data_IF_913030220713
#
_entry.id   IF_913030220713
#
_cell.length_a   1.000
_cell.length_b   1.000
_cell.length_c   1.000
_cell.angle_alpha   90.00
_cell.angle_beta   90.00
_cell.angle_gamma   90.00
#
_symmetry.space_group_name_H-M   'P 1'
#
loop_
_entity.id
_entity.type
_entity.pdbx_description
1 polymer ?
#
# COMPACT_ATOMS: atom_id res chain seq x y z
N UNK A 1 -7.07 34.64 29.32
CA UNK A 1 -6.86 35.18 28.28
C UNK A 1 -7.44 34.33 27.69
N UNK A 2 -8.49 34.97 26.42
CA UNK A 2 -9.84 34.51 26.03
C UNK A 2 -9.05 32.86 24.83
N UNK A 3 -9.11 31.52 25.15
CA UNK A 3 -8.66 30.94 23.92
C UNK A 3 -10.24 30.51 23.34
N UNK A 4 -10.03 30.86 22.29
CA UNK A 4 -10.91 29.47 21.78
C UNK A 4 -10.65 28.24 20.80
N UNK A 5 -11.97 27.25 20.92
CA UNK A 5 -11.91 26.01 20.57
C UNK A 5 -12.69 25.76 19.39
N UNK A 6 -12.37 24.95 18.63
CA UNK A 6 -12.96 24.04 17.38
C UNK A 6 -12.64 23.16 17.20
N UNK A 7 -14.10 22.25 16.87
CA UNK A 7 -14.93 20.75 17.76
C UNK A 7 -14.61 19.79 16.10
N UNK A 8 -13.94 19.17 15.64
CA UNK A 8 -14.18 18.41 14.53
C UNK A 8 -14.33 16.73 14.77
N UNK A 9 -15.39 15.99 14.51
CA UNK A 9 -16.02 14.87 14.88
C UNK A 9 -16.26 14.51 13.66
N UNK A 10 -15.90 12.86 14.04
CA UNK A 10 -16.26 11.62 12.71
C UNK A 10 -16.78 10.66 13.61
N UNK A 11 -17.34 9.31 13.43
CA UNK A 11 -17.64 8.25 14.16
C UNK A 11 -16.37 7.86 14.83
N UNK A 12 -15.54 7.60 14.58
CA UNK A 12 -14.13 7.14 15.48
C UNK A 12 -13.37 8.04 15.85
N UNK A 13 -12.92 8.96 15.44
CA UNK A 13 -12.10 10.34 15.82
C UNK A 13 -12.48 11.67 16.20
N UNK A 14 -12.17 12.14 16.78
CA UNK A 14 -12.31 13.82 17.09
C UNK A 14 -10.88 14.48 17.15
N UNK A 15 -11.28 15.54 16.66
CA UNK A 15 -9.93 16.61 16.28
C UNK A 15 -10.48 18.26 17.08
N UNK A 16 -9.65 18.11 17.98
CA UNK A 16 -9.73 19.50 18.83
C UNK A 16 -8.72 20.43 18.64
N UNK A 17 -9.19 21.85 18.11
CA UNK A 17 -7.78 23.00 17.94
C UNK A 17 -8.34 23.96 18.94
N UNK A 18 -7.31 24.28 19.74
CA UNK A 18 -7.49 25.33 20.71
C UNK A 18 -6.35 26.31 20.33
N UNK A 19 -6.82 27.67 20.37
CA UNK A 19 -5.52 28.47 19.74
C UNK A 19 -6.33 30.05 20.65
N UNK A 20 -5.92 31.14 19.79
CA UNK A 20 -6.01 32.28 20.31
C UNK A 20 -6.68 33.37 19.36
N UNK A 21 -7.73 33.80 19.29
CA UNK A 21 -8.38 34.69 18.35
C UNK A 21 -7.66 35.82 18.12
N UNK A 22 -8.45 35.95 16.78
CA UNK A 22 -7.84 37.37 15.91
C UNK A 22 -8.23 38.77 16.36
N UNK A 23 -7.62 39.25 17.43
CA UNK A 23 -8.28 40.69 17.79
C UNK A 23 -7.73 41.56 16.82
N UNK A 24 -7.27 41.20 15.60
CA UNK A 24 -6.96 42.97 14.71
C UNK A 24 -7.82 43.15 13.82
N UNK A 25 -9.05 42.39 14.01
CA UNK A 25 -10.17 42.81 12.97
C UNK A 25 -11.61 42.41 13.88
N UNK A 26 -12.34 43.87 14.26
CA UNK A 26 -13.53 43.39 15.16
C UNK A 26 -14.47 42.38 15.12
N UNK A 27 -14.63 42.38 13.58
CA UNK A 27 -15.47 41.11 13.00
C UNK A 27 -15.16 39.65 12.66
N UNK A 28 -13.98 39.16 13.28
CA UNK A 28 -13.22 38.18 13.39
C UNK A 28 -12.67 37.26 14.96
N UNK A 29 -13.25 37.64 15.56
CA UNK A 29 -13.13 37.10 17.41
C UNK A 29 -14.02 35.94 17.31
N UNK A 30 -14.47 35.23 16.72
CA UNK A 30 -14.32 33.80 16.77
C UNK A 30 -13.89 33.50 15.88
N UNK A 31 -12.44 33.34 15.29
CA UNK A 31 -11.81 32.86 14.14
C UNK A 31 -9.86 32.47 14.90
N UNK A 32 -9.70 31.64 14.97
CA UNK A 32 -8.31 31.54 15.94
C UNK A 32 -7.50 31.92 14.43
N UNK A 33 -6.36 32.46 14.93
CA UNK A 33 -5.37 32.99 14.20
C UNK A 33 -3.85 32.67 14.50
N UNK A 34 -3.92 32.06 15.60
CA UNK A 34 -3.09 31.33 16.30
C UNK A 34 -2.87 30.10 17.32
N UNK A 35 -2.83 28.87 16.49
CA UNK A 35 -3.25 27.48 17.32
C UNK A 35 -1.93 27.55 18.37
N UNK A 36 -2.27 27.31 19.68
CA UNK A 36 -1.86 27.00 20.60
C UNK A 36 -1.39 25.60 20.99
N UNK A 37 -2.70 24.76 20.84
CA UNK A 37 -2.62 23.19 20.88
C UNK A 37 -3.62 22.39 20.12
N UNK A 38 -3.31 21.28 19.93
CA UNK A 38 -4.26 20.41 19.03
C UNK A 38 -4.36 19.15 19.69
N UNK A 39 -5.63 18.63 20.25
CA UNK A 39 -5.21 17.21 20.13
C UNK A 39 -6.66 16.17 19.39
N UNK A 40 -5.55 15.02 18.83
CA UNK A 40 -6.47 14.29 18.21
C UNK A 40 -6.97 12.76 18.94
N UNK A 41 -8.06 12.74 19.43
CA UNK A 41 -8.58 11.57 19.80
C UNK A 41 -9.50 10.23 19.16
N UNK A 42 -8.80 9.46 18.92
CA UNK A 42 -9.29 7.94 18.25
C UNK A 42 -10.03 6.88 19.14
N UNK A 43 -10.75 6.45 18.87
CA UNK A 43 -11.18 5.50 19.73
C UNK A 43 -10.25 3.95 19.93
N UNK A 44 -10.68 4.05 21.21
CA UNK A 44 -9.39 2.64 21.48
C UNK A 44 -7.61 2.92 21.71
N UNK A 45 -7.68 4.39 21.46
CA UNK A 45 -5.60 4.76 21.33
C UNK A 45 -6.11 5.56 22.31
N UNK A 46 -4.86 5.76 22.75
CA UNK A 46 -4.25 7.31 23.93
C UNK A 46 -3.87 8.78 22.85
N UNK A 47 -4.23 9.86 23.67
CA UNK A 47 -4.58 10.38 23.03
C UNK A 47 -3.29 11.29 22.16
N UNK A 48 -3.29 11.70 21.39
CA UNK A 48 -2.61 12.43 20.68
C UNK A 48 -2.87 13.90 20.67
N UNK A 49 -1.14 14.73 21.10
CA UNK A 49 -1.63 15.96 21.49
C UNK A 49 -0.06 16.60 21.08
N UNK A 50 0.04 17.96 20.42
CA UNK A 50 1.18 18.00 20.38
C UNK A 50 1.21 20.18 19.71
N UNK A 51 2.22 20.49 19.19
CA UNK A 51 2.68 22.27 18.76
C UNK A 51 1.56 21.83 17.12
N UNK A 52 1.88 22.70 16.50
CA UNK A 52 1.30 23.15 15.18
C UNK A 52 2.18 22.15 14.06
N UNK A 53 3.13 22.52 14.32
CA UNK A 53 4.54 21.84 13.72
C UNK A 53 4.34 20.37 13.52
N UNK A 54 3.70 19.64 14.84
CA UNK A 54 3.43 18.45 14.59
C UNK A 54 2.06 17.89 13.63
N UNK A 55 1.35 18.74 14.33
CA UNK A 55 -0.42 19.21 13.55
C UNK A 55 -0.07 18.76 11.82
N UNK A 56 1.13 19.92 11.52
CA UNK A 56 1.38 20.15 9.76
C UNK A 56 1.67 18.57 9.43
N UNK A 57 2.76 18.33 9.98
CA UNK A 57 3.25 17.02 9.68
C UNK A 57 2.52 15.83 9.85
N UNK A 58 1.85 15.39 10.89
CA UNK A 58 0.86 13.84 10.86
C UNK A 58 0.10 14.59 9.74
N UNK A 59 -1.18 15.55 9.50
CA UNK A 59 -1.73 15.54 8.54
C UNK A 59 -0.97 15.44 6.95
N UNK A 60 0.28 16.17 6.74
CA UNK A 60 0.73 15.81 5.46
C UNK A 60 1.38 14.25 5.21
N UNK A 61 1.08 13.54 6.48
CA UNK A 61 1.89 11.81 6.68
C UNK A 61 0.32 11.15 6.17
N UNK A 62 -1.03 11.73 7.00
CA UNK A 62 -2.17 10.71 6.28
C UNK A 62 -2.36 11.01 5.11
N UNK A 63 -2.20 12.44 4.29
CA UNK A 63 -2.46 12.66 3.40
C UNK A 63 -1.66 11.94 2.16
N UNK A 64 -0.48 12.17 2.61
CA UNK A 64 0.76 11.20 1.31
C UNK A 64 0.11 9.83 1.67
N UNK A 65 -0.11 9.06 2.57
CA UNK A 65 -0.21 7.34 2.47
C UNK A 65 -1.41 7.34 2.12
N UNK A 66 -2.37 7.86 2.68
CA UNK A 66 -3.71 7.66 1.49
C UNK A 66 -3.45 8.12 0.33
N UNK A 67 -2.87 9.02 -0.56
CA UNK A 67 -2.63 9.29 -2.02
C UNK A 67 -2.06 7.14 -2.70
N UNK A 68 -0.91 7.17 -1.20
CA UNK A 68 -0.23 6.00 -1.60
C UNK A 68 -1.18 4.86 -1.47
N UNK A 69 -1.92 4.48 -0.84
CA UNK A 69 -2.77 3.56 -0.56
C UNK A 69 -3.68 3.14 -1.87
N UNK A 70 -4.13 4.28 -2.26
CA UNK A 70 -4.85 4.29 -3.61
C UNK A 70 -4.46 3.49 -4.75
N UNK A 71 -3.69 4.27 -4.77
CA UNK A 71 -2.36 3.42 -6.11
C UNK A 71 -1.66 2.17 -5.62
N UNK A 72 -1.21 1.40 -4.11
CA UNK A 72 0.09 0.43 -4.55
C UNK A 72 -0.78 0.07 -2.75
N UNK A 73 -1.16 -1.36 -3.11
CA UNK A 73 -1.87 -2.15 -2.04
C UNK A 73 -0.55 -2.23 -0.89
N UNK A 74 0.57 -2.12 -1.23
CA UNK A 74 1.83 -1.56 0.19
C UNK A 74 2.24 -0.19 0.23
N UNK A 75 1.62 0.19 0.35
CA UNK A 75 2.03 1.71 1.31
C UNK A 75 2.35 1.82 2.04
N UNK A 76 3.59 2.73 2.08
CA UNK A 76 4.09 3.00 3.52
C UNK A 76 4.76 4.37 3.24
N UNK A 77 4.90 5.09 3.97
CA UNK A 77 5.09 6.54 4.58
C UNK A 77 5.97 6.67 5.68
N UNK A 78 7.23 6.88 5.62
CA UNK A 78 8.13 7.59 6.83
C UNK A 78 8.81 8.86 6.73
N UNK A 79 8.40 9.78 7.63
CA UNK A 79 8.84 10.85 7.97
C UNK A 79 9.62 11.01 9.62
N UNK A 80 10.13 12.22 10.13
CA UNK A 80 11.00 12.63 11.22
C UNK A 80 9.82 12.04 12.83
N UNK A 81 8.27 12.46 12.76
CA UNK A 81 7.19 12.21 13.58
C UNK A 81 6.73 10.96 13.67
N UNK A 82 6.49 10.48 12.39
CA UNK A 82 5.02 9.54 12.28
C UNK A 82 5.48 9.02 10.56
N UNK A 83 5.64 7.38 11.02
CA UNK A 83 5.51 6.38 9.92
C UNK A 83 4.27 5.63 10.13
N UNK A 84 3.41 5.25 8.68
CA UNK A 84 2.65 4.92 8.38
C UNK A 84 2.64 3.62 7.71
N UNK A 85 2.34 2.19 7.98
CA UNK A 85 2.32 1.19 7.49
C UNK A 85 1.41 0.80 7.08
N UNK A 86 1.21 -0.12 6.01
CA UNK A 86 -0.25 -0.95 5.56
C UNK A 86 0.72 -2.55 6.15
N UNK A 87 -0.50 -2.97 7.66
CA UNK A 87 -0.11 -4.15 7.52
C UNK A 87 -0.53 -5.33 6.69
N UNK A 88 -2.11 -4.81 6.60
CA UNK A 88 -2.82 -5.48 5.28
C UNK A 88 -3.48 -4.54 4.45
N UNK A 89 -4.52 -5.42 3.87
CA UNK A 89 -5.92 -4.59 3.25
C UNK A 89 -6.49 -3.53 3.87
N UNK A 90 -6.61 -4.01 5.02
CA UNK A 90 -7.52 -3.66 6.06
C UNK A 90 -7.36 -2.84 7.46
N UNK A 91 -5.72 -3.00 7.55
CA UNK A 91 -5.11 -2.28 8.83
C UNK A 91 -4.08 -1.83 8.48
N UNK A 92 -3.92 -0.62 9.45
CA UNK A 92 -2.62 0.69 8.64
C UNK A 92 -1.88 0.65 10.07
N UNK A 93 -0.58 0.61 10.28
CA UNK A 93 0.27 0.84 11.69
C UNK A 93 0.90 1.85 11.30
N UNK A 94 0.24 2.61 12.49
CA UNK A 94 0.74 3.95 11.96
C UNK A 94 1.73 4.14 13.86
N UNK A 95 3.19 4.67 13.49
CA UNK A 95 4.06 4.63 15.07
C UNK A 95 4.73 6.45 15.28
N UNK A 96 4.15 6.95 16.26
CA UNK A 96 3.97 8.34 16.21
C UNK A 96 5.40 8.45 17.34
N UNK A 97 6.51 9.23 16.39
CA UNK A 97 7.96 9.31 17.37
C UNK A 97 8.02 10.45 17.73
N UNK A 98 8.49 10.19 18.92
CA UNK A 98 8.94 11.51 20.27
C UNK A 98 10.20 12.39 19.29
N UNK A 99 10.14 13.63 19.40
CA UNK A 99 11.21 14.53 19.61
C UNK A 99 11.95 14.29 20.85
N UNK A 100 11.90 13.91 21.82
CA UNK A 100 12.16 13.93 23.05
C UNK A 100 13.47 12.30 22.63
N UNK A 101 14.88 12.43 22.99
CA UNK A 101 15.65 11.17 22.55
C UNK A 101 15.22 10.00 23.98
N UNK A 102 15.44 9.08 23.71
CA UNK A 102 15.27 7.51 24.46
C UNK A 102 13.33 7.02 24.48
N UNK A 103 12.37 8.22 23.93
CA UNK A 103 11.29 7.54 24.10
C UNK A 103 10.51 6.74 23.05
N UNK A 104 10.43 5.70 23.22
CA UNK A 104 9.64 4.91 22.35
C UNK A 104 8.52 4.90 21.84
N UNK A 105 8.63 4.65 20.42
CA UNK A 105 7.63 5.21 19.63
C UNK A 105 6.16 4.78 19.95
N UNK A 106 5.10 5.17 19.75
CA UNK A 106 3.85 4.88 19.86
C UNK A 106 2.90 4.47 18.90
N UNK A 107 2.62 3.11 19.07
CA UNK A 107 2.30 2.55 17.89
C UNK A 107 0.91 2.14 17.98
N UNK A 108 0.24 2.49 17.13
CA UNK A 108 -1.43 2.38 16.61
C UNK A 108 -1.82 1.58 16.01
N UNK A 109 -2.53 0.75 15.53
CA UNK A 109 -3.46 0.09 15.03
C UNK A 109 -4.66 0.38 14.36
N UNK A 110 -5.13 0.82 13.13
CA UNK A 110 -6.25 1.50 12.52
C UNK A 110 -6.46 0.84 11.67
N UNK A 111 -8.20 0.59 11.17
CA UNK A 111 -8.86 0.14 10.13
C UNK A 111 -9.01 1.67 9.12
N UNK A 112 -8.99 1.00 7.81
CA UNK A 112 -9.39 1.93 6.94
C UNK A 112 -10.56 2.95 7.51
N UNK A 113 -11.71 2.69 7.97
CA UNK A 113 -12.84 3.17 8.38
C UNK A 113 -12.14 4.50 9.28
N UNK A 114 -11.26 4.04 10.32
CA UNK A 114 -10.75 4.71 11.23
C UNK A 114 -9.96 6.04 10.98
N UNK A 115 -9.14 5.41 9.52
CA UNK A 115 -7.97 6.29 8.32
C UNK A 115 -9.08 7.17 7.74
N UNK A 116 -9.91 6.75 7.03
CA UNK A 116 -11.34 7.74 6.42
C UNK A 116 -11.44 9.16 7.57
N UNK A 117 -11.67 8.87 8.23
CA UNK A 117 -12.66 9.50 9.54
C UNK A 117 -11.46 10.63 9.87
N UNK A 118 -10.12 10.22 10.29
CA UNK A 118 -8.68 11.06 10.58
C UNK A 118 -8.83 11.93 9.16
N UNK A 119 -9.07 11.73 7.78
CA UNK A 119 -8.54 12.43 6.58
C UNK A 119 -10.23 13.41 6.88
N UNK A 120 -11.22 13.13 6.70
CA UNK A 120 -11.94 13.80 7.03
C UNK A 120 -12.27 15.03 7.94
N UNK A 121 -11.64 14.41 9.62
CA UNK A 121 -11.51 15.47 10.49
C UNK A 121 -10.63 16.99 9.70
N UNK A 122 -9.50 16.01 9.25
CA UNK A 122 -7.88 17.18 8.66
C UNK A 122 -9.23 18.04 7.64
N UNK A 123 -9.99 17.33 6.72
CA UNK A 123 -10.61 18.13 5.08
C UNK A 123 -11.21 19.08 6.25
N UNK A 124 -12.27 18.92 7.32
CA UNK A 124 -13.38 19.57 7.85
C UNK A 124 -12.44 20.91 8.21
N UNK A 125 -11.45 20.53 9.00
CA UNK A 125 -10.48 21.40 9.62
C UNK A 125 -9.73 22.43 8.32
N UNK A 126 -9.17 22.13 7.57
CA UNK A 126 -8.50 23.25 6.48
C UNK A 126 -9.56 23.52 5.53
N UNK A 127 -11.06 23.16 5.74
CA UNK A 127 -12.09 23.67 4.79
C UNK A 127 -12.79 24.97 5.79
N UNK A 128 -12.50 25.24 6.95
CA UNK A 128 -12.71 25.70 8.10
C UNK A 128 -12.48 27.08 8.33
N UNK A 129 -12.93 28.49 7.56
CA UNK A 129 -12.46 29.81 7.25
C UNK A 129 -12.48 30.21 9.11
N UNK A 130 -13.00 29.32 10.12
CA UNK A 130 -12.74 30.02 11.17
C UNK A 130 -11.06 29.75 11.95
N UNK A 131 -10.35 29.02 10.98
CA UNK A 131 -8.67 28.72 11.26
C UNK A 131 -8.35 29.83 10.53
N UNK A 132 -7.48 30.75 10.62
CA UNK A 132 -6.33 31.18 9.95
C UNK A 132 -5.30 30.51 8.94
N UNK A 133 -5.62 30.16 7.39
CA UNK A 133 -5.17 29.60 6.65
C UNK A 133 -3.70 29.74 7.29
N UNK A 134 -3.24 28.35 8.07
CA UNK A 134 -1.47 27.99 8.25
C UNK A 134 -1.23 27.58 7.22
N UNK A 135 0.17 28.05 6.62
CA UNK A 135 0.41 27.79 5.48
C UNK A 135 0.56 26.48 4.98
N UNK A 136 -0.34 26.44 3.43
CA UNK A 136 -0.48 25.58 2.74
C UNK A 136 -0.02 24.31 3.25
N UNK A 137 0.16 23.37 3.57
CA UNK A 137 0.62 21.81 3.66
C UNK A 137 1.25 22.09 2.43
N UNK A 138 2.72 21.77 2.06
CA UNK A 138 3.33 21.50 1.60
C UNK A 138 3.11 20.07 1.54
N UNK A 139 2.88 19.16 0.21
CA UNK A 139 2.49 17.56 0.12
C UNK A 139 4.22 17.60 -0.12
N UNK A 140 4.86 17.38 0.94
CA UNK A 140 6.22 16.75 0.67
C UNK A 140 6.33 15.40 -0.16
N UNK A 141 6.72 15.95 -1.38
CA UNK A 141 7.04 14.19 -2.30
C UNK A 141 7.19 13.33 -1.27
N UNK A 142 6.87 12.05 -1.13
CA UNK A 142 6.90 10.95 -0.19
C UNK A 142 9.16 10.77 -0.42
N UNK A 143 9.44 10.80 0.49
CA UNK A 143 10.81 10.11 0.19
C UNK A 143 10.42 8.85 -1.38
N UNK A 144 11.62 9.16 -1.84
CA UNK A 144 11.78 7.91 -2.77
C UNK A 144 13.19 6.77 -2.13
N UNK A 145 13.28 6.89 -1.33
CA UNK A 145 14.15 6.03 -0.61
C UNK A 145 13.46 4.49 -0.06
N UNK A 146 13.39 3.64 -0.59
CA UNK A 146 13.22 2.16 -0.10
C UNK A 146 12.24 1.21 0.08
N UNK A 147 11.47 1.09 -1.04
CA UNK A 147 10.49 0.00 -1.08
C UNK A 147 10.84 -0.96 -0.88
N UNK A 148 12.51 -1.32 -1.26
CA UNK A 148 12.84 -2.76 -1.31
C UNK A 148 13.65 -3.00 0.49
N UNK A 149 13.56 -2.11 1.23
CA UNK A 149 13.49 -2.07 2.53
C UNK A 149 12.66 -3.32 3.53
N UNK A 150 11.72 -2.73 3.12
CA UNK A 150 10.57 -3.38 3.36
C UNK A 150 9.99 -4.80 2.69
N UNK A 151 10.29 -5.36 1.68
CA UNK A 151 10.20 -6.50 1.19
C UNK A 151 10.27 -7.64 1.97
N UNK A 152 9.60 -8.22 2.78
CA UNK A 152 9.98 -8.91 3.83
C UNK A 152 10.16 -10.49 2.81
N UNK A 153 11.28 -10.80 2.83
CA UNK A 153 12.16 -11.90 2.06
C UNK A 153 10.84 -12.87 1.51
N UNK A 154 10.71 -13.51 2.89
CA UNK A 154 9.78 -14.50 3.31
C UNK A 154 7.96 -14.48 2.33
N UNK A 155 8.00 -13.43 2.10
CA UNK A 155 6.46 -13.23 1.77
C UNK A 155 6.70 -13.19 0.00
N UNK A 156 7.33 -12.40 -0.47
CA UNK A 156 7.96 -11.96 -1.85
C UNK A 156 8.12 -13.56 -2.60
N UNK A 157 8.69 -14.70 -1.39
CA UNK A 157 9.08 -15.95 -2.35
C UNK A 157 7.78 -16.40 -2.89
N UNK A 158 6.84 -16.27 -1.90
CA UNK A 158 5.22 -17.34 -1.42
C UNK A 158 4.50 -16.50 -2.62
N UNK A 159 4.65 -15.31 -2.97
CA UNK A 159 3.75 -14.78 -4.47
C UNK A 159 4.23 -14.94 -5.69
N UNK A 160 5.87 -15.10 -6.26
CA UNK A 160 6.53 -15.16 -7.27
C UNK A 160 6.44 -16.87 -7.11
N UNK A 161 6.54 -17.49 -6.55
CA UNK A 161 6.96 -19.45 -6.70
C UNK A 161 5.58 -19.92 -7.62
N UNK A 162 4.33 -19.57 -6.83
CA UNK A 162 3.23 -20.43 -7.60
C UNK A 162 2.90 -20.32 -9.07
N UNK A 163 3.29 -18.98 -9.61
CA UNK A 163 3.09 -19.02 -11.49
C UNK A 163 4.72 -19.19 -11.89
N UNK A 164 5.44 -19.09 -11.11
CA UNK A 164 6.78 -19.63 -11.76
C UNK A 164 6.66 -21.49 -12.48
N UNK A 165 6.27 -22.12 -10.91
CA UNK A 165 5.73 -23.66 -10.91
C UNK A 165 4.82 -24.30 -11.84
N UNK A 166 3.57 -22.99 -12.49
CA UNK A 166 3.13 -22.90 -13.18
C UNK A 166 3.37 -22.99 -14.50
N UNK A 167 4.31 -22.00 -15.10
CA UNK A 167 5.12 -22.37 -16.31
C UNK A 167 6.07 -23.18 -16.36
N UNK A 168 6.75 -24.02 -15.31
CA UNK A 168 7.37 -24.83 -15.44
C UNK A 168 6.70 -26.02 -16.26
N UNK A 169 5.51 -26.39 -15.31
CA UNK A 169 4.35 -27.39 -15.66
C UNK A 169 4.30 -27.88 -17.20
N UNK A 170 3.99 -26.03 -17.61
CA UNK A 170 3.49 -26.10 -19.00
C UNK A 170 4.55 -26.74 -19.87
N UNK A 171 6.07 -26.32 -19.86
CA UNK A 171 7.24 -26.55 -20.48
C UNK A 171 7.25 -28.49 -20.78
N UNK A 172 6.93 -28.48 -19.31
CA UNK A 172 6.92 -30.09 -19.17
C UNK A 172 6.08 -30.96 -19.70
N UNK A 173 4.79 -30.39 -20.17
CA UNK A 173 4.00 -31.17 -20.83
C UNK A 173 4.16 -30.89 -22.27
N UNK A 174 4.45 -29.80 -22.93
CA UNK A 174 4.39 -29.53 -24.08
C UNK A 174 5.86 -30.08 -24.73
N UNK A 175 7.02 -30.40 -23.76
CA UNK A 175 8.05 -30.97 -24.34
C UNK A 175 7.91 -32.59 -24.42
N UNK A 176 6.68 -33.29 -23.68
CA UNK A 176 6.35 -34.78 -23.21
C UNK A 176 5.63 -35.08 -24.57
N UNK A 177 4.71 -34.29 -25.18
CA UNK A 177 4.09 -34.25 -26.33
C UNK A 177 4.81 -33.86 -27.61
N UNK A 178 5.97 -33.25 -27.52
CA UNK A 178 6.82 -33.25 -28.95
C UNK A 178 7.21 -34.59 -28.68
N UNK A 179 7.99 -34.68 -27.60
CA UNK A 179 8.49 -36.41 -27.89
C UNK A 179 7.72 -37.18 -28.46
N UNK A 180 6.68 -37.73 -27.55
CA UNK A 180 5.35 -38.78 -27.98
C UNK A 180 5.33 -38.12 -29.24
N UNK A 181 5.05 -37.37 -29.93
CA UNK A 181 5.27 -37.07 -31.33
C UNK A 181 5.71 -37.41 -32.18
N UNK A 182 7.16 -37.45 -31.79
CA UNK A 182 8.24 -37.99 -32.86
C UNK A 182 8.48 -39.60 -32.49
N UNK A 183 7.75 -40.06 -31.45
CA UNK A 183 7.89 -41.18 -31.34
C UNK A 183 7.22 -42.17 -32.18
N UNK A 184 5.34 -41.54 -32.02
CA UNK A 184 4.76 -42.45 -33.44
C UNK A 184 5.49 -41.65 -34.63
N UNK A 185 5.61 -40.66 -35.17
CA UNK A 185 5.94 -40.46 -36.70
C UNK A 185 7.29 -41.36 -36.92
N UNK A 186 8.02 -41.78 -35.65
CA UNK A 186 9.08 -43.06 -36.16
C UNK A 186 8.07 -44.21 -36.55
N UNK A 187 7.39 -44.62 -35.53
CA UNK A 187 6.64 -46.01 -35.48
C UNK A 187 6.41 -46.31 -36.73
N UNK A 188 5.69 -45.40 -37.92
CA UNK A 188 4.61 -45.21 -38.96
C UNK A 188 5.91 -45.40 -39.93
N UNK A 189 7.15 -44.62 -40.10
CA UNK A 189 8.03 -45.04 -40.90
C UNK A 189 8.20 -46.03 -40.65
N UNK A 190 8.54 -46.81 -39.68
CA UNK A 190 9.64 -48.15 -39.76
C UNK A 190 8.09 -49.38 -40.15
N UNK A 191 7.12 -48.92 -39.91
CA UNK A 191 6.40 -49.96 -40.00
C UNK A 191 5.95 -50.04 -42.18
N UNK A 192 6.24 -48.38 -42.21
CA UNK A 192 6.18 -47.95 -44.06
C UNK A 192 7.00 -48.92 -44.34
N UNK A 193 8.40 -48.58 -44.06
CA UNK A 193 9.86 -49.52 -44.77
C UNK A 193 9.89 -50.59 -44.83
N UNK A 194 9.11 -51.20 -43.80
CA UNK A 194 8.49 -52.87 -43.58
C UNK A 194 7.68 -53.47 -44.62
N UNK A 195 6.67 -52.53 -44.67
CA UNK A 195 5.59 -53.38 -45.63
C UNK A 195 5.98 -53.31 -46.67
N UNK A 196 7.03 -52.33 -47.16
CA UNK A 196 7.97 -51.82 -48.48
C UNK A 196 8.58 -53.19 -49.15
N UNK A 197 9.29 -53.59 -47.64
CA UNK A 197 10.54 -54.48 -48.02
C UNK A 197 9.41 -56.05 -47.94
N UNK A 198 8.33 -56.34 -47.23
CA UNK A 198 7.80 -57.36 -47.73
C UNK A 198 7.04 -57.64 -48.94
N UNK A 199 7.02 -56.15 -49.48
CA UNK A 199 6.19 -56.24 -51.03
C UNK A 199 7.14 -56.45 -52.27
N UNK A 200 8.25 -56.13 -51.83
CA UNK A 200 9.49 -56.37 -52.92
C UNK A 200 9.85 -58.01 -52.73
N UNK A 201 9.87 -58.81 -51.50
CA UNK A 201 10.14 -59.83 -51.26
C UNK A 201 9.20 -60.86 -51.98
N UNK A 202 7.79 -60.88 -52.12
CA UNK A 202 6.88 -60.99 -52.62
C UNK A 202 7.13 -61.06 -54.49
N UNK A 203 7.33 -60.03 -54.77
CA UNK A 203 7.26 -59.53 -56.33
C UNK A 203 8.60 -60.61 -56.76
N UNK A 204 9.78 -60.74 -55.91
CA UNK A 204 10.66 -61.92 -56.20
C UNK A 204 10.70 -62.82 -56.55
N UNK A 205 9.20 -63.17 -55.72
CA UNK A 205 9.16 -64.65 -56.47
C UNK A 205 8.43 -65.34 -57.24
N UNK A 206 7.34 -64.21 -57.46
CA UNK A 206 6.47 -63.94 -58.76
C UNK A 206 7.22 -64.15 -60.37
N UNK A 207 8.73 -63.78 -59.91
CA UNK A 207 9.40 -63.59 -61.44
C UNK A 207 10.62 -65.01 -61.46
N UNK A 208 10.36 -65.69 -61.01
CA UNK A 208 11.22 -67.54 -60.30
C UNK A 208 9.99 -68.55 -60.96
N UNK A 209 8.82 -68.29 -60.75
CA UNK A 209 7.77 -69.32 -61.94
C UNK A 209 7.63 -69.35 -62.93
#
# INVERSE_FOLDING_TARGET
>A
MLQNKLIFNQSSVRLEIIGLPDYSNNENKNQISIISQWKLMIIDTPLIEGNIDHLSSIMGAFYSYSNFLINNDNAFYESKFIDIIAENYFTHKVLLKSSKPNIKPLKINIGNAVLSDIINCFDQFNASIKVRKVNTFVLDNPPKKSFLKFINKDKTISYIFPPLLSLCSIFLISSTLIYLYNLSEDKEKKALINSKNTLHSIKSIDTIL
#
